data_IF_884225456889
#
_entry.id   IF_884225456889
#
_cell.length_a   1.000
_cell.length_b   1.000
_cell.length_c   1.000
_cell.angle_alpha   90.00
_cell.angle_beta   90.00
_cell.angle_gamma   90.00
#
_symmetry.space_group_name_H-M   'P 1'
#
loop_
_entity.id
_entity.type
_entity.pdbx_description
1 polymer ?
#
# COMPACT_ATOMS: atom_id res chain seq x y z
N UNK A 1 -26.66 -48.36 16.12
CA UNK A 1 -26.49 -48.63 14.36
C UNK A 1 -25.07 -49.10 14.57
N UNK A 2 -23.95 -48.79 14.98
CA UNK A 2 -22.19 -49.11 15.31
C UNK A 2 -22.03 -50.03 15.66
N UNK A 3 -22.74 -50.26 16.89
CA UNK A 3 -22.77 -51.50 17.80
C UNK A 3 -22.50 -52.83 17.49
N UNK A 4 -23.89 -53.17 16.22
CA UNK A 4 -23.96 -54.55 15.85
C UNK A 4 -23.07 -55.23 14.68
N UNK A 5 -22.07 -54.89 14.43
CA UNK A 5 -21.01 -54.50 12.58
C UNK A 5 -19.43 -55.23 13.76
N UNK A 6 -19.33 -55.59 14.59
CA UNK A 6 -18.45 -55.29 15.69
C UNK A 6 -16.61 -54.41 15.15
N UNK A 7 -17.14 -53.41 14.30
CA UNK A 7 -17.07 -52.42 13.93
C UNK A 7 -16.42 -51.61 15.02
N UNK A 8 -16.45 -52.00 16.42
CA UNK A 8 -16.51 -50.89 17.60
C UNK A 8 -14.83 -50.55 17.93
N UNK A 9 -14.04 -51.42 17.42
CA UNK A 9 -12.56 -50.96 17.59
C UNK A 9 -12.36 -49.92 16.48
N UNK A 10 -13.00 -50.17 15.39
CA UNK A 10 -13.04 -49.21 14.37
C UNK A 10 -12.97 -47.32 14.39
N UNK A 11 -14.01 -47.53 15.10
CA UNK A 11 -15.29 -46.50 15.57
C UNK A 11 -14.49 -45.50 16.35
N UNK A 12 -13.35 -46.32 17.97
CA UNK A 12 -13.29 -45.98 18.65
C UNK A 12 -11.96 -45.60 18.60
N UNK A 13 -11.08 -46.04 17.08
CA UNK A 13 -9.82 -45.64 16.47
C UNK A 13 -10.14 -44.33 15.93
N UNK A 14 -11.24 -43.68 15.06
CA UNK A 14 -11.68 -43.06 14.38
C UNK A 14 -11.87 -41.98 14.98
N UNK A 15 -12.67 -42.04 16.49
CA UNK A 15 -12.83 -40.91 17.24
C UNK A 15 -11.39 -40.53 18.00
N UNK A 16 -10.76 -41.41 17.86
CA UNK A 16 -9.61 -40.90 19.10
C UNK A 16 -8.45 -40.40 17.56
N UNK A 17 -8.38 -40.93 17.07
CA UNK A 17 -7.53 -40.04 15.64
C UNK A 17 -8.19 -38.12 15.31
N UNK A 18 -9.34 -38.76 15.44
CA UNK A 18 -10.52 -37.35 15.18
C UNK A 18 -10.07 -35.92 16.15
N UNK A 19 -10.80 -36.60 17.62
CA UNK A 19 -10.13 -35.56 18.68
C UNK A 19 -8.74 -35.33 18.58
N UNK A 20 -7.99 -36.13 18.33
CA UNK A 20 -6.59 -35.98 18.76
C UNK A 20 -6.02 -34.80 17.64
N UNK A 21 -6.59 -34.80 16.36
CA UNK A 21 -6.57 -33.56 14.89
C UNK A 21 -6.71 -32.32 15.71
N UNK A 22 -7.99 -32.37 16.13
CA UNK A 22 -8.73 -31.56 16.41
C UNK A 22 -8.00 -30.77 17.34
N UNK A 23 -7.55 -31.23 18.68
CA UNK A 23 -6.95 -30.60 19.89
C UNK A 23 -5.40 -30.24 19.11
N UNK A 24 -4.55 -30.54 18.00
CA UNK A 24 -3.83 -30.24 17.68
C UNK A 24 -3.75 -28.87 16.82
N UNK A 25 -5.09 -28.91 15.72
CA UNK A 25 -5.23 -27.73 15.00
C UNK A 25 -5.28 -26.45 16.11
N UNK A 26 -6.13 -26.98 17.65
CA UNK A 26 -6.51 -25.54 18.25
C UNK A 26 -4.75 -25.34 19.11
N UNK A 27 -4.26 -26.08 19.25
CA UNK A 27 -2.65 -25.66 19.71
C UNK A 27 -1.75 -25.34 18.83
N UNK A 28 -2.40 -25.42 17.11
CA UNK A 28 -1.29 -24.91 16.61
C UNK A 28 -1.96 -23.48 16.48
N UNK A 29 -3.47 -23.46 16.47
CA UNK A 29 -4.08 -22.22 16.08
C UNK A 29 -3.68 -21.05 16.70
N UNK A 30 -3.72 -21.24 18.50
CA UNK A 30 -3.62 -20.51 19.86
C UNK A 30 -1.94 -19.82 19.70
N UNK A 31 -0.64 -20.90 19.24
CA UNK A 31 0.27 -20.76 19.12
C UNK A 31 0.74 -20.32 17.74
N UNK A 32 -0.10 -19.99 16.95
CA UNK A 32 0.54 -19.46 16.01
C UNK A 32 1.35 -18.35 16.03
N UNK A 33 2.51 -17.93 15.82
CA UNK A 33 3.00 -16.74 15.88
C UNK A 33 2.21 -15.66 14.82
N UNK A 34 1.63 -14.63 15.56
CA UNK A 34 1.49 -13.76 14.88
C UNK A 34 2.53 -13.26 14.18
N UNK A 35 2.29 -12.81 12.99
CA UNK A 35 3.13 -13.01 11.92
C UNK A 35 3.88 -11.18 12.01
N UNK A 36 4.72 -10.88 12.83
CA UNK A 36 5.25 -9.47 12.55
C UNK A 36 6.88 -10.08 12.36
N UNK A 37 6.61 -9.64 11.14
CA UNK A 37 8.30 -10.35 10.16
C UNK A 37 9.06 -8.85 10.71
N UNK A 38 9.57 -9.18 11.77
CA UNK A 38 10.55 -8.40 12.16
C UNK A 38 11.74 -8.59 11.30
N UNK A 39 11.66 -7.83 10.17
CA UNK A 39 13.11 -7.53 9.29
C UNK A 39 13.81 -6.79 9.67
N UNK A 40 14.74 -7.33 10.15
CA UNK A 40 15.86 -6.61 10.59
C UNK A 40 15.80 -5.43 9.39
N UNK A 41 16.06 -4.26 10.13
CA UNK A 41 16.42 -2.95 9.51
C UNK A 41 17.81 -3.19 9.75
N UNK A 42 18.49 -3.98 9.04
CA UNK A 42 19.89 -4.50 8.80
C UNK A 42 20.55 -2.96 7.64
N UNK A 43 20.98 -1.96 8.82
CA UNK A 43 20.82 -0.75 8.42
C UNK A 43 20.77 -0.30 6.82
N UNK A 44 19.60 -0.37 6.29
CA UNK A 44 19.95 -0.38 4.72
C UNK A 44 21.05 1.36 4.67
N UNK A 45 22.13 1.08 3.65
CA UNK A 45 22.98 2.23 3.55
C UNK A 45 22.27 3.46 3.34
N UNK A 46 22.73 4.36 4.50
CA UNK A 46 22.07 6.00 4.28
C UNK A 46 22.32 6.31 2.98
N UNK A 47 23.06 5.65 2.02
CA UNK A 47 23.11 6.23 0.73
C UNK A 47 21.56 6.49 0.05
N UNK A 48 21.24 7.59 -0.07
CA UNK A 48 19.94 8.18 -0.45
C UNK A 48 20.30 7.93 -2.30
N UNK A 49 19.69 6.90 -2.49
CA UNK A 49 19.24 6.39 -3.82
C UNK A 49 19.18 7.70 -4.59
N UNK A 50 19.69 8.25 -5.52
CA UNK A 50 19.05 9.36 -6.66
C UNK A 50 17.99 8.60 -6.78
N UNK A 51 17.15 9.61 -7.31
CA UNK A 51 15.80 9.82 -7.39
C UNK A 51 15.72 10.52 -9.03
N UNK A 52 15.39 9.29 -9.81
CA UNK A 52 16.01 10.08 -11.50
C UNK A 52 14.37 11.22 -12.09
N UNK A 53 14.83 12.12 -11.77
CA UNK A 53 14.29 13.61 -12.10
C UNK A 53 13.83 13.56 -13.14
N UNK A 54 13.96 13.12 -14.62
CA UNK A 54 14.14 13.18 -15.76
C UNK A 54 12.42 13.24 -16.28
N UNK A 55 12.00 13.90 -17.21
CA UNK A 55 10.34 13.89 -17.73
C UNK A 55 10.35 12.73 -18.67
N UNK A 56 9.14 12.00 -18.73
CA UNK A 56 9.07 10.65 -19.57
C UNK A 56 7.72 10.90 -20.15
N UNK A 57 7.07 12.36 -20.08
CA UNK A 57 5.78 12.63 -20.66
C UNK A 57 4.86 12.01 -20.76
N UNK A 58 3.86 11.67 -21.47
CA UNK A 58 2.93 11.00 -21.60
C UNK A 58 2.79 9.87 -21.33
N UNK A 59 2.25 8.85 -20.46
CA UNK A 59 1.87 7.46 -19.72
C UNK A 59 0.65 6.92 -19.76
N UNK A 60 0.33 5.85 -20.30
CA UNK A 60 -0.77 5.07 -20.08
C UNK A 60 -0.20 3.82 -19.17
N UNK A 61 -0.65 4.14 -17.83
CA UNK A 61 -0.43 2.98 -16.82
C UNK A 61 -1.70 1.84 -16.85
N UNK A 62 -1.37 0.63 -16.55
CA UNK A 62 -2.20 -0.31 -17.12
C UNK A 62 -2.24 -0.99 -16.26
N UNK A 63 -3.36 -1.27 -15.29
CA UNK A 63 -3.38 -2.06 -14.30
C UNK A 63 -2.70 -3.44 -14.23
N UNK A 64 -2.09 -4.05 -13.38
CA UNK A 64 -1.18 -5.31 -13.01
C UNK A 64 -2.20 -6.15 -11.95
N UNK A 65 -3.28 -6.58 -12.11
CA UNK A 65 -4.03 -7.96 -11.25
C UNK A 65 -3.22 -8.30 -9.93
N UNK A 66 -2.31 -9.11 -10.92
CA UNK A 66 -1.37 -9.81 -9.57
C UNK A 66 -0.62 -9.35 -8.57
N UNK A 67 -0.87 -7.97 -9.04
CA UNK A 67 0.28 -7.62 -8.14
C UNK A 67 -0.41 -6.16 -7.03
N UNK A 68 -2.04 -6.30 -7.67
CA UNK A 68 -2.82 -5.57 -6.81
C UNK A 68 -3.94 -6.56 -5.94
N UNK A 69 -4.72 -5.67 -5.63
CA UNK A 69 -5.81 -6.01 -4.34
C UNK A 69 -6.65 -4.50 -4.03
N UNK A 70 -8.02 -5.07 -5.02
CA UNK A 70 -8.89 -4.18 -5.03
C UNK A 70 -10.12 -4.76 -4.68
N UNK A 71 -10.67 -3.92 -4.02
CA UNK A 71 -12.37 -3.66 -3.03
C UNK A 71 -13.11 -3.06 -3.52
N UNK A 72 -12.83 -1.63 -4.51
CA UNK A 72 -13.63 -0.63 -4.45
C UNK A 72 -13.42 0.46 -5.26
N UNK A 73 -12.01 0.40 -5.68
CA UNK A 73 -11.10 1.31 -6.86
C UNK A 73 -11.26 0.76 -8.15
N UNK A 74 -12.10 1.58 -9.29
CA UNK A 74 -11.53 0.90 -10.64
C UNK A 74 -10.29 0.84 -10.44
N UNK A 75 -10.44 -0.11 -11.93
CA UNK A 75 -9.66 -0.77 -12.20
C UNK A 75 -9.04 -0.10 -13.76
N UNK A 76 -9.45 0.46 -14.26
CA UNK A 76 -9.05 1.74 -15.59
C UNK A 76 -7.74 1.85 -15.21
N UNK A 77 -7.53 1.88 -16.96
CA UNK A 77 -6.12 2.24 -17.45
C UNK A 77 -6.19 4.11 -17.36
N UNK A 78 -5.10 4.11 -16.23
CA UNK A 78 -4.15 5.45 -15.63
C UNK A 78 -3.46 6.24 -16.61
N UNK A 79 -4.06 7.35 -17.10
CA UNK A 79 -3.50 8.37 -17.83
C UNK A 79 -2.90 9.33 -17.11
N UNK A 80 -1.11 9.44 -17.03
CA UNK A 80 -0.44 10.69 -16.35
C UNK A 80 0.51 11.07 -17.40
N UNK A 81 0.58 12.38 -17.23
CA UNK A 81 1.84 13.21 -17.66
C UNK A 81 3.08 13.56 -17.18
N UNK A 82 3.66 12.87 -17.01
CA UNK A 82 4.95 12.55 -15.82
C UNK A 82 6.39 13.98 -16.59
N UNK A 83 6.52 14.69 -15.33
CA UNK A 83 7.05 16.21 -15.87
C UNK A 83 8.70 16.01 -14.90
N UNK A 84 9.18 16.89 -15.67
CA UNK A 84 10.66 16.64 -14.18
C UNK A 84 10.01 17.03 -13.01
N UNK A 85 11.51 16.71 -12.36
CA UNK A 85 11.49 16.97 -11.00
C UNK A 85 9.97 16.31 -10.02
N UNK A 86 9.46 15.24 -10.29
CA UNK A 86 8.10 15.00 -9.94
C UNK A 86 7.00 16.02 -9.62
N UNK A 87 6.54 16.34 -11.27
CA UNK A 87 5.70 17.48 -11.24
C UNK A 87 4.46 16.29 -12.27
N UNK A 88 4.13 15.63 -12.02
CA UNK A 88 2.76 15.37 -12.57
C UNK A 88 1.38 16.26 -12.71
N UNK A 89 1.18 15.97 -14.36
CA UNK A 89 -0.24 16.04 -14.84
C UNK A 89 -0.10 17.64 -15.14
N UNK A 90 0.92 18.60 -14.83
CA UNK A 90 1.63 20.32 -14.46
C UNK A 90 1.22 20.74 -13.38
N UNK A 91 0.42 19.51 -12.18
CA UNK A 91 -0.52 20.78 -11.40
C UNK A 91 -0.14 19.62 -9.94
N UNK A 92 0.75 18.71 -9.96
CA UNK A 92 0.66 17.96 -8.42
C UNK A 92 2.33 17.70 -8.41
N UNK A 93 2.97 18.17 -7.37
CA UNK A 93 4.10 18.05 -6.89
C UNK A 93 4.36 16.43 -6.23
N UNK A 94 5.27 15.51 -6.46
CA UNK A 94 5.66 14.25 -6.24
C UNK A 94 7.21 14.74 -5.25
N UNK A 95 6.91 13.97 -3.91
CA UNK A 95 8.18 13.85 -3.02
C UNK A 95 9.21 13.38 -3.31
N UNK A 96 10.12 13.29 -3.89
CA UNK A 96 11.54 12.63 -4.09
C UNK A 96 12.51 11.75 -3.49
N UNK A 97 11.84 10.43 -3.18
CA UNK A 97 13.26 10.00 -1.88
C UNK A 97 13.35 8.24 -2.22
N UNK A 98 14.67 7.65 -2.00
CA UNK A 98 14.74 6.49 -2.19
C UNK A 98 14.37 5.84 -3.74
N UNK A 99 14.78 6.46 -4.82
CA UNK A 99 14.72 6.12 -6.02
C UNK A 99 13.03 6.13 -6.74
N UNK A 100 12.42 6.20 -5.83
CA UNK A 100 10.91 7.09 -6.09
C UNK A 100 10.53 8.20 -5.73
N UNK A 101 9.19 8.29 -6.23
CA UNK A 101 8.39 9.51 -5.51
C UNK A 101 7.02 9.32 -5.79
N UNK A 102 6.77 10.06 -4.69
CA UNK A 102 5.36 9.91 -3.83
C UNK A 102 4.46 11.12 -3.25
N UNK A 103 3.27 11.16 -3.59
CA UNK A 103 2.05 12.08 -3.15
C UNK A 103 1.37 11.14 -1.94
N UNK A 104 0.83 11.93 -1.06
CA UNK A 104 -0.23 11.77 -0.26
C UNK A 104 -1.40 12.30 -0.73
N UNK A 105 -2.47 11.88 -1.03
CA UNK A 105 -3.68 12.60 -1.54
C UNK A 105 -4.60 12.58 -0.26
N UNK A 106 -4.88 13.11 0.72
CA UNK A 106 -5.89 13.33 1.56
C UNK A 106 -7.24 14.27 1.13
N UNK A 107 -8.39 13.67 0.62
CA UNK A 107 -9.37 14.51 0.34
C UNK A 107 -10.34 14.93 1.09
N UNK A 108 -11.33 16.04 0.76
CA UNK A 108 -12.33 16.87 1.85
C UNK A 108 -13.61 16.13 2.06
N UNK A 109 -14.33 15.59 0.66
CA UNK A 109 -15.12 14.52 1.07
C UNK A 109 -15.22 13.31 0.90
N UNK A 110 -14.07 12.08 0.85
CA UNK A 110 -13.73 11.24 0.59
C UNK A 110 -13.21 10.65 2.24
N UNK A 111 -13.88 9.83 2.66
CA UNK A 111 -12.96 8.74 3.69
C UNK A 111 -11.69 7.51 3.50
N UNK A 112 -11.24 8.49 2.65
CA UNK A 112 -9.82 7.22 2.58
C UNK A 112 -9.05 8.60 1.99
N UNK A 113 -7.69 8.22 2.47
CA UNK A 113 -6.44 8.48 2.11
C UNK A 113 -5.76 7.81 0.64
N UNK A 114 -4.62 7.70 0.03
CA UNK A 114 -4.37 7.48 -0.79
C UNK A 114 -2.28 7.62 -0.80
N UNK A 115 -1.73 6.87 -1.03
CA UNK A 115 -0.64 7.15 -1.30
C UNK A 115 0.01 6.44 -2.83
N UNK A 116 0.43 7.31 -3.46
CA UNK A 116 0.42 7.59 -5.10
C UNK A 116 2.24 7.27 -4.85
N UNK A 117 2.42 6.29 -5.45
CA UNK A 117 4.30 6.06 -5.86
C UNK A 117 4.37 5.98 -7.18
N UNK A 118 5.37 6.29 -7.43
CA UNK A 118 6.03 5.85 -9.42
C UNK A 118 7.52 5.92 -9.05
N UNK A 119 7.94 4.67 -9.34
CA UNK A 119 9.41 4.35 -9.76
C UNK A 119 9.64 4.58 -11.60
N UNK A 120 10.30 5.48 -11.94
CA UNK A 120 11.02 5.93 -12.71
C UNK A 120 11.68 5.19 -13.18
N UNK A 121 12.78 4.22 -12.83
CA UNK A 121 13.09 3.53 -13.41
C UNK A 121 12.57 1.95 -14.04
N UNK A 122 11.64 1.42 -13.29
CA UNK A 122 11.28 0.16 -13.79
C UNK A 122 9.70 1.05 -14.57
N UNK A 123 9.10 1.92 -14.04
CA UNK A 123 7.86 2.84 -14.83
C UNK A 123 6.72 1.99 -13.98
N UNK A 124 6.85 1.55 -12.96
CA UNK A 124 5.72 1.29 -11.99
C UNK A 124 4.98 2.70 -11.66
N UNK A 125 3.94 2.29 -11.78
CA UNK A 125 2.97 3.66 -10.64
C UNK A 125 1.54 2.62 -9.44
N UNK A 126 1.96 2.98 -8.62
CA UNK A 126 1.34 2.14 -7.37
C UNK A 126 -0.08 3.63 -6.51
N UNK A 127 -1.23 2.82 -6.55
CA UNK A 127 -2.17 3.63 -5.81
C UNK A 127 -2.33 2.74 -4.13
N UNK A 128 -1.94 3.19 -3.14
CA UNK A 128 -2.21 1.96 -2.07
C UNK A 128 -3.26 3.31 -0.80
N UNK A 129 -4.83 2.90 -0.54
CA UNK A 129 -5.81 3.27 -0.06
C UNK A 129 -6.19 2.62 1.18
N UNK A 130 -6.41 3.84 2.18
CA UNK A 130 -6.57 3.63 3.51
C UNK A 130 -7.85 3.88 3.44
N UNK A 131 -9.03 3.08 4.03
CA UNK A 131 -9.99 2.94 4.97
C UNK A 131 -10.13 4.07 6.08
N UNK A 132 -10.43 4.99 6.33
CA UNK A 132 -10.06 5.82 7.40
C UNK A 132 -11.25 5.71 8.69
N UNK A 133 -10.95 5.89 9.96
CA UNK A 133 -12.37 5.99 10.72
C UNK A 133 -12.50 7.99 10.41
N UNK A 134 -13.39 7.90 10.92
CA UNK A 134 -14.00 9.38 10.81
C UNK A 134 -12.90 10.72 11.69
N UNK A 135 -12.18 10.00 13.07
CA UNK A 135 -11.84 10.50 13.82
C UNK A 135 -10.17 10.75 13.21
N UNK A 136 -9.91 9.30 12.49
CA UNK A 136 -8.84 9.31 11.79
C UNK A 136 -8.32 10.33 10.58
N UNK A 137 -9.45 10.74 9.29
CA UNK A 137 -9.69 11.47 8.38
C UNK A 137 -9.61 12.73 8.95
N UNK A 138 -10.04 13.09 10.09
CA UNK A 138 -9.74 14.17 10.58
C UNK A 138 -8.27 14.73 11.02
N UNK A 139 -8.02 13.65 11.56
CA UNK A 139 -6.38 14.09 11.87
C UNK A 139 -5.44 14.13 10.84
N UNK A 140 -5.78 13.11 9.65
CA UNK A 140 -5.12 12.96 8.33
C UNK A 140 -5.50 14.88 7.89
N UNK A 141 -6.64 15.18 7.31
CA UNK A 141 -6.90 16.87 7.21
C UNK A 141 -5.81 17.62 7.64
N UNK A 142 -6.25 17.69 9.14
CA UNK A 142 -5.31 18.35 9.81
C UNK A 142 -4.15 18.17 9.56
N UNK A 143 -3.16 17.31 9.59
CA UNK A 143 -2.03 16.71 8.92
C UNK A 143 -1.27 16.93 7.87
N UNK A 144 -2.58 17.23 6.76
CA UNK A 144 -2.64 17.28 5.19
C UNK A 144 -1.90 18.72 5.65
N UNK A 145 -2.78 20.04 6.20
CA UNK A 145 -2.85 21.40 6.06
C UNK A 145 -2.97 21.88 4.98
N UNK A 146 -2.34 23.11 4.33
CA UNK A 146 -2.57 23.62 3.04
C UNK A 146 -1.80 23.06 2.21
N UNK A 147 -1.89 22.35 0.80
CA UNK A 147 -1.03 21.86 0.08
C UNK A 147 -1.07 22.52 -1.49
N UNK A 148 -0.77 23.30 -1.96
CA UNK A 148 -0.70 23.72 -3.33
C UNK A 148 -1.07 22.94 -4.75
N UNK A 149 -1.89 23.30 -4.96
CA UNK A 149 -1.99 22.22 -6.26
C UNK A 149 -0.53 22.94 -7.34
N UNK A 150 0.50 22.78 -7.71
CA UNK A 150 1.39 23.19 -8.60
C UNK A 150 3.12 22.66 -8.40
N UNK A 151 3.41 22.56 -9.49
CA UNK A 151 4.69 22.06 -10.07
C UNK A 151 5.96 22.69 -9.33
N UNK A 152 7.21 22.28 -9.95
CA UNK A 152 8.24 23.16 -9.32
C UNK A 152 8.68 24.13 -8.28
N UNK A 153 7.78 23.57 -7.08
CA UNK A 153 8.15 23.76 -5.34
C UNK A 153 9.38 24.37 -5.54
N UNK A 154 10.16 25.36 -4.58
CA UNK A 154 11.38 25.60 -4.48
C UNK A 154 11.54 24.67 -3.11
N UNK A 155 13.28 24.53 -3.09
CA UNK A 155 13.67 23.11 -1.65
C UNK A 155 12.93 23.47 -0.22
N UNK A 156 12.59 24.65 -0.13
CA UNK A 156 11.63 25.21 1.46
C UNK A 156 10.15 23.90 1.26
N UNK A 157 9.69 24.68 -0.07
CA UNK A 157 8.12 24.15 -0.08
C UNK A 157 8.37 22.54 -0.41
N UNK A 158 9.23 22.21 -0.84
CA UNK A 158 9.51 20.36 -1.25
C UNK A 158 9.46 20.18 0.22
N UNK A 159 10.57 20.64 1.32
CA UNK A 159 10.89 20.43 2.57
C UNK A 159 9.42 20.49 3.53
N UNK A 160 8.51 21.50 3.58
CA UNK A 160 7.25 21.47 4.01
C UNK A 160 6.20 20.06 3.30
N UNK A 161 6.16 20.27 2.11
CA UNK A 161 5.31 18.94 1.37
C UNK A 161 5.55 17.71 2.10
N UNK A 162 7.17 17.60 1.68
CA UNK A 162 7.67 16.18 2.81
C UNK A 162 6.97 16.42 4.03
N UNK A 163 7.33 17.13 5.19
CA UNK A 163 6.80 16.95 6.56
C UNK A 163 5.41 16.68 6.53
N UNK A 164 4.75 17.27 6.00
CA UNK A 164 3.05 17.53 5.58
C UNK A 164 2.94 15.90 5.43
N UNK A 165 3.64 14.97 4.36
CA UNK A 165 3.02 14.00 4.07
C UNK A 165 3.56 13.07 4.93
N UNK A 166 4.63 12.83 5.64
CA UNK A 166 5.26 12.22 7.05
C UNK A 166 4.12 12.42 7.80
N UNK A 167 3.33 13.53 8.02
CA UNK A 167 2.58 13.59 9.18
C UNK A 167 1.35 12.56 9.12
N UNK A 168 0.77 12.81 7.82
CA UNK A 168 -0.12 11.99 7.08
C UNK A 168 0.17 10.96 7.66
N UNK A 169 1.26 9.89 6.97
CA UNK A 169 1.33 8.89 7.13
C UNK A 169 1.44 8.43 8.61
N UNK A 170 2.06 8.80 9.56
CA UNK A 170 2.19 8.60 10.77
C UNK A 170 0.60 8.31 12.01
N UNK A 171 -0.45 9.03 10.95
CA UNK A 171 -1.73 8.48 11.13
C UNK A 171 -2.67 7.59 10.71
N UNK A 172 -1.75 6.90 9.26
CA UNK A 172 -2.77 5.95 8.94
C UNK A 172 -2.67 4.59 9.52
N UNK A 173 -3.85 3.39 9.12
CA UNK A 173 -3.96 2.65 9.74
C UNK A 173 -2.68 1.75 8.85
N UNK A 174 -2.19 1.16 10.12
CA UNK A 174 -1.44 -0.27 9.84
C UNK A 174 -1.25 -0.91 8.31
N UNK A 175 -2.44 -1.49 8.25
CA UNK A 175 -2.17 -2.08 6.42
C UNK A 175 -3.49 -1.34 5.66
N UNK A 176 -2.54 -1.22 4.60
CA UNK A 176 -3.70 -0.68 3.40
C UNK A 176 -5.21 -1.43 3.62
N UNK A 177 -5.96 -0.85 2.52
CA UNK A 177 -7.88 -1.89 2.36
C UNK A 177 -6.90 -2.02 0.87
N UNK A 178 -6.52 -0.90 0.28
CA UNK A 178 -6.60 -1.83 -1.51
C UNK A 178 -4.99 -0.75 -1.67
N UNK A 179 -4.31 -1.84 -2.30
CA UNK A 179 -3.04 -1.32 -3.29
C UNK A 179 -3.38 -1.66 -4.84
N UNK A 180 -3.45 -0.57 -6.01
CA UNK A 180 -3.53 -0.87 -7.30
C UNK A 180 -2.01 -0.69 -7.78
N UNK A 181 -1.06 -1.63 -8.77
CA UNK A 181 -0.43 -1.38 -9.26
C UNK A 181 -0.46 -1.60 -10.83
N UNK A 182 0.29 -0.43 -11.25
CA UNK A 182 0.18 -0.26 -12.49
C UNK A 182 1.86 -0.44 -13.64
N UNK A 183 1.71 -1.35 -14.65
CA UNK A 183 2.81 -1.18 -15.16
C UNK A 183 2.66 0.38 -16.13
N UNK A 184 3.21 1.39 -16.34
CA UNK A 184 3.12 2.30 -17.31
C UNK A 184 4.26 2.23 -18.52
N UNK A 185 3.32 2.44 -19.52
CA UNK A 185 4.16 2.62 -20.89
C UNK A 185 4.02 4.37 -21.57
N UNK A 186 4.90 4.86 -22.65
CA UNK A 186 4.68 5.63 -23.18
C UNK A 186 3.59 5.42 -24.54
N UNK A 187 2.36 6.63 -23.59
CA UNK A 187 0.85 6.90 -24.62
C UNK A 187 1.18 7.20 -25.74
N UNK A 188 1.35 6.36 -26.77
CA UNK A 188 1.42 7.46 -28.34
C UNK A 188 0.32 8.81 -28.68
#
# INVERSE_FOLDING_TARGET
MLESRGQRRQAVWALGIGGLSVLVAIVVFVLRPSGEVDVPLSALPKTRISTPDAALGKLMCTLIPERSRITISSSEDVPIDWGAKGCVNGKTQYVGANGRWDRVLVPDAEQTVSVLSFDPATRVYSNTRYLMSAAGMEAARTARGVVPNVCNMDEAALGRLAGQQAAVRAVLPPLPNEKLVYSCKSAR
#
